data_IF_813186420652
#
_entry.id   IF_813186420652
#
_cell.length_a   1.000
_cell.length_b   1.000
_cell.length_c   1.000
_cell.angle_alpha   90.00
_cell.angle_beta   90.00
_cell.angle_gamma   90.00
#
_symmetry.space_group_name_H-M   'P 1'
#
loop_
_entity.id
_entity.type
_entity.pdbx_description
1 polymer ?
#
# COMPACT_ATOMS: atom_id res chain seq x y z
N UNK A 1 22.69 9.36 -11.25
CA UNK A 1 23.25 10.64 -10.68
C UNK A 1 22.41 10.90 -10.04
N UNK A 2 21.55 10.67 -8.91
CA UNK A 2 20.86 11.65 -8.32
C UNK A 2 21.14 12.91 -7.39
N UNK A 3 20.61 14.07 -8.03
CA UNK A 3 20.42 15.27 -7.54
C UNK A 3 20.52 15.34 -5.77
N UNK A 4 21.45 15.97 -5.70
CA UNK A 4 21.52 16.11 -3.91
C UNK A 4 20.70 16.94 -3.48
N UNK A 5 19.10 17.40 -4.35
CA UNK A 5 18.37 18.22 -3.49
C UNK A 5 18.68 18.71 -2.27
N UNK A 6 18.32 20.00 -1.77
CA UNK A 6 18.58 19.94 -0.28
C UNK A 6 17.11 19.13 0.03
N UNK A 7 17.64 18.52 1.25
CA UNK A 7 16.96 17.79 2.20
C UNK A 7 16.06 18.85 3.27
N UNK A 8 14.99 19.26 2.59
CA UNK A 8 14.23 20.18 4.01
C UNK A 8 14.41 19.35 5.03
N UNK A 9 13.94 20.17 6.22
CA UNK A 9 13.79 19.37 7.57
C UNK A 9 12.38 19.68 7.98
N UNK A 10 12.06 18.98 9.17
CA UNK A 10 11.27 18.84 9.61
C UNK A 10 11.17 18.74 11.38
N UNK A 11 10.71 19.54 11.71
CA UNK A 11 10.31 19.32 13.31
C UNK A 11 9.16 18.40 14.02
N UNK A 12 9.09 17.30 14.30
CA UNK A 12 7.74 16.76 15.03
C UNK A 12 7.19 17.34 15.78
N UNK A 13 5.96 17.89 15.81
CA UNK A 13 5.27 18.33 16.89
C UNK A 13 4.50 17.97 17.87
N UNK A 14 4.85 16.53 18.13
CA UNK A 14 4.49 15.57 19.10
C UNK A 14 5.97 15.14 19.88
N UNK A 15 7.74 14.85 19.64
CA UNK A 15 8.52 14.29 19.92
C UNK A 15 9.57 15.67 20.10
N UNK A 16 8.96 16.53 19.57
CA UNK A 16 10.60 18.25 19.17
C UNK A 16 11.76 17.69 18.50
N UNK A 17 11.74 16.45 17.82
CA UNK A 17 13.00 16.11 17.28
C UNK A 17 12.88 16.62 15.81
N UNK A 18 13.85 17.45 14.87
CA UNK A 18 14.24 17.53 13.68
C UNK A 18 14.92 16.80 13.23
N UNK A 19 14.39 16.30 11.66
CA UNK A 19 14.31 14.92 10.94
C UNK A 19 14.32 15.17 9.28
N UNK A 20 14.90 15.15 8.46
CA UNK A 20 14.66 14.87 7.08
C UNK A 20 13.15 15.14 6.83
N UNK A 21 12.69 15.81 5.66
CA UNK A 21 11.78 16.05 4.95
C UNK A 21 11.37 14.79 3.82
N UNK A 22 11.44 13.50 4.61
CA UNK A 22 10.97 12.50 3.45
C UNK A 22 10.12 11.13 4.16
N UNK A 23 10.47 10.67 3.45
CA UNK A 23 9.03 9.36 3.63
C UNK A 23 9.59 8.08 4.58
N UNK A 24 10.57 8.08 4.93
CA UNK A 24 11.11 7.16 5.77
C UNK A 24 10.66 7.74 7.63
N UNK A 25 11.13 9.67 7.75
CA UNK A 25 11.31 10.26 8.42
C UNK A 25 9.62 10.76 8.78
N UNK A 26 8.56 11.22 8.02
CA UNK A 26 7.44 11.69 7.85
C UNK A 26 6.18 10.45 6.89
N UNK A 27 4.92 10.82 7.38
CA UNK A 27 3.95 10.49 6.37
C UNK A 27 3.86 11.49 5.35
N UNK A 28 2.76 11.05 4.96
CA UNK A 28 2.26 12.48 4.13
C UNK A 28 0.62 12.75 4.22
N UNK A 29 0.03 13.57 4.11
CA UNK A 29 -1.33 13.97 4.06
C UNK A 29 -1.47 14.65 2.46
N UNK A 30 -2.89 14.03 2.51
CA UNK A 30 -3.62 14.85 0.82
C UNK A 30 -4.40 15.99 1.39
N UNK A 31 -4.52 16.95 0.92
CA UNK A 31 -5.39 17.79 0.48
C UNK A 31 -6.20 18.23 -0.62
N UNK A 32 -7.47 17.74 -1.11
CA UNK A 32 -8.04 17.93 -1.84
C UNK A 32 -9.52 18.86 -2.15
N UNK A 33 -8.90 20.36 -2.77
CA UNK A 33 -9.55 21.28 -2.70
C UNK A 33 -10.41 21.47 -4.23
N UNK A 34 -11.52 22.19 -4.48
CA UNK A 34 -11.75 22.43 -6.09
C UNK A 34 -11.01 21.72 -7.35
N UNK A 35 -11.19 20.36 -6.52
CA UNK A 35 -10.21 19.70 -7.85
C UNK A 35 -8.10 19.81 -7.91
N UNK A 36 -7.93 20.52 -7.12
CA UNK A 36 -6.27 20.67 -7.22
C UNK A 36 -5.84 19.95 -5.57
N UNK A 37 -5.13 18.58 -6.16
CA UNK A 37 -4.67 17.79 -5.13
C UNK A 37 -3.25 18.48 -5.10
N UNK A 38 -3.31 18.58 -2.97
CA UNK A 38 -2.01 19.25 -2.76
C UNK A 38 -1.40 18.29 -2.07
N UNK A 39 -0.04 17.55 -1.95
CA UNK A 39 0.19 16.76 -1.01
C UNK A 39 1.12 17.11 -0.15
N UNK A 40 1.04 17.21 1.22
CA UNK A 40 1.87 17.53 1.86
C UNK A 40 2.18 17.19 2.63
N UNK A 41 3.44 17.31 4.09
CA UNK A 41 4.24 16.13 4.95
C UNK A 41 3.37 16.48 6.33
N UNK A 42 3.19 15.34 7.04
CA UNK A 42 2.65 15.66 8.23
C UNK A 42 3.52 16.42 9.33
N UNK A 43 3.08 16.71 10.22
CA UNK A 43 3.48 17.16 11.27
C UNK A 43 4.14 16.45 12.58
N UNK A 44 3.51 15.11 12.71
CA UNK A 44 4.09 13.98 13.37
C UNK A 44 4.98 13.27 12.55
N UNK A 45 6.48 12.83 13.27
CA UNK A 45 7.15 11.87 12.60
C UNK A 45 6.30 11.02 12.67
N UNK A 46 7.14 9.42 11.90
CA UNK A 46 6.65 8.21 11.66
C UNK A 46 7.05 6.98 12.90
N UNK A 47 7.98 7.02 13.87
CA UNK A 47 7.75 7.10 15.13
C UNK A 47 6.97 7.41 16.17
N UNK A 48 6.83 8.66 16.16
CA UNK A 48 5.45 8.89 17.00
C UNK A 48 4.11 8.19 16.42
N UNK A 49 3.69 8.59 15.20
CA UNK A 49 2.49 7.64 14.68
C UNK A 49 2.50 6.34 14.62
N UNK A 50 3.43 5.98 15.15
CA UNK A 50 3.61 4.46 14.98
C UNK A 50 2.89 3.97 16.50
N UNK A 51 4.04 4.83 17.38
CA UNK A 51 3.59 4.66 18.89
C UNK A 51 2.48 5.04 19.13
N UNK A 52 1.15 6.03 18.62
CA UNK A 52 -0.10 6.04 18.65
C UNK A 52 -0.99 5.33 17.86
N UNK A 53 -0.43 4.45 16.49
CA UNK A 53 -1.11 3.51 16.09
C UNK A 53 -1.05 1.89 16.92
N UNK A 54 0.13 1.86 17.55
CA UNK A 54 0.18 0.49 18.84
C UNK A 54 -0.83 0.88 19.86
N UNK A 55 -0.77 2.01 20.44
CA UNK A 55 -1.63 1.88 21.48
C UNK A 55 -3.26 2.31 21.17
N UNK A 56 -3.28 2.68 19.83
CA UNK A 56 -4.85 2.88 19.44
C UNK A 56 -5.24 1.08 19.51
N UNK A 57 -4.23 0.12 18.74
CA UNK A 57 -4.62 -1.29 18.88
C UNK A 57 -4.92 -2.10 20.13
N UNK A 58 -3.85 -1.56 21.16
CA UNK A 58 -3.85 -2.31 22.53
C UNK A 58 -4.91 -1.51 23.26
N UNK A 59 -5.93 -0.31 23.07
CA UNK A 59 -6.26 -0.18 23.52
C UNK A 59 -7.67 -0.49 23.04
N UNK A 60 -7.97 -0.81 21.82
CA UNK A 60 -8.95 -1.27 21.12
C UNK A 60 -9.18 -2.63 20.80
N UNK A 61 -8.91 -3.88 21.35
CA UNK A 61 -8.57 -4.88 20.91
C UNK A 61 -9.89 -5.82 20.22
N UNK A 62 -11.05 -5.00 20.40
CA UNK A 62 -12.44 -5.74 19.76
C UNK A 62 -12.57 -5.36 18.43
N UNK A 63 -12.36 -4.36 17.79
CA UNK A 63 -11.82 -3.84 16.83
C UNK A 63 -10.83 -4.14 15.85
N UNK A 64 -10.00 -4.68 16.27
CA UNK A 64 -8.99 -5.78 15.33
C UNK A 64 -9.73 -6.95 15.52
N UNK A 65 -10.28 -7.67 16.69
CA UNK A 65 -10.65 -8.71 16.19
C UNK A 65 -12.29 -8.94 15.06
N UNK A 66 -12.93 -7.62 15.07
CA UNK A 66 -14.03 -7.21 14.79
C UNK A 66 -13.22 -7.22 12.75
N UNK A 67 -12.27 -6.73 12.91
CA UNK A 67 -11.40 -5.85 11.40
C UNK A 67 -10.76 -7.82 10.91
N UNK A 68 -10.50 -8.72 11.61
CA UNK A 68 -10.04 -9.75 11.62
C UNK A 68 -11.27 -10.86 11.02
N UNK A 69 -12.13 -10.50 11.51
CA UNK A 69 -13.45 -11.60 11.38
C UNK A 69 -14.16 -11.13 10.03
N UNK A 70 -14.52 -9.89 9.59
CA UNK A 70 -14.36 -9.27 8.56
C UNK A 70 -13.96 -9.34 7.20
N UNK A 71 -12.33 -9.62 7.36
CA UNK A 71 -11.41 -10.26 6.60
C UNK A 71 -11.29 -11.61 6.38
N UNK A 72 -12.30 -12.73 7.34
CA UNK A 72 -11.99 -13.87 7.12
C UNK A 72 -12.89 -13.95 6.33
N UNK A 73 -14.07 -13.56 6.30
CA UNK A 73 -15.14 -13.57 5.70
C UNK A 73 -15.18 -13.36 4.27
N UNK A 74 -14.77 -12.19 3.78
CA UNK A 74 -13.90 -11.45 2.95
C UNK A 74 -13.35 -12.11 1.83
N UNK A 75 -12.23 -12.90 2.80
CA UNK A 75 -11.25 -13.83 1.86
C UNK A 75 -12.47 -15.43 1.41
N UNK A 76 -12.88 -15.92 2.26
CA UNK A 76 -13.97 -16.61 1.63
C UNK A 76 -14.47 -16.67 0.62
N UNK A 77 -15.90 -15.48 0.47
CA UNK A 77 -16.32 -14.89 -0.40
C UNK A 77 -15.45 -14.72 -1.88
N UNK A 78 -13.77 -14.48 -1.44
CA UNK A 78 -12.95 -14.32 -2.45
C UNK A 78 -12.90 -15.71 -3.88
N UNK A 79 -13.03 -16.15 -3.60
CA UNK A 79 -13.57 -17.94 -3.67
C UNK A 79 -12.15 -18.92 -3.77
N UNK A 80 -11.73 -19.59 -4.16
CA UNK A 80 -10.58 -20.54 -3.90
C UNK A 80 -8.88 -19.87 -3.68
N UNK A 81 -8.55 -20.09 -3.35
CA UNK A 81 -7.20 -19.94 -3.44
C UNK A 81 -6.65 -20.33 -4.89
N UNK A 82 -5.55 -19.10 -5.51
CA UNK A 82 -4.65 -19.83 -6.51
C UNK A 82 -3.53 -20.86 -6.21
N UNK A 83 -3.67 -21.93 -6.89
CA UNK A 83 -2.74 -22.74 -6.78
C UNK A 83 -0.62 -22.67 -6.88
N UNK A 84 -0.24 -23.06 -6.42
CA UNK A 84 1.25 -22.52 -6.28
C UNK A 84 1.87 -22.48 -7.40
N UNK A 85 1.31 -23.16 -8.24
CA UNK A 85 1.83 -23.06 -9.79
C UNK A 85 1.29 -21.62 -10.32
N UNK A 86 0.66 -20.93 -10.30
CA UNK A 86 -0.18 -20.11 -10.72
C UNK A 86 0.40 -19.06 -9.62
N UNK A 87 1.00 -18.93 -8.45
CA UNK A 87 1.39 -17.99 -7.82
C UNK A 87 2.68 -17.74 -8.19
N UNK A 88 3.69 -18.97 -8.52
CA UNK A 88 4.80 -19.28 -9.20
C UNK A 88 5.16 -18.31 -10.50
N UNK A 89 3.80 -18.28 -11.43
CA UNK A 89 3.74 -17.92 -12.72
C UNK A 89 4.43 -16.42 -12.33
N UNK A 90 2.85 -16.03 -11.72
CA UNK A 90 2.76 -14.69 -11.08
C UNK A 90 3.97 -13.75 -11.05
N UNK A 91 4.78 -14.24 -9.71
CA UNK A 91 6.10 -14.08 -9.74
C UNK A 91 7.24 -13.87 -10.88
N UNK A 92 7.49 -14.98 -11.49
CA UNK A 92 8.29 -15.08 -13.03
C UNK A 92 7.79 -13.90 -13.94
N UNK A 93 6.11 -13.88 -13.96
CA UNK A 93 5.94 -12.73 -14.93
C UNK A 93 6.24 -11.22 -14.66
N UNK A 94 7.03 -11.01 -12.88
CA UNK A 94 7.74 -9.81 -12.53
C UNK A 94 8.96 -9.53 -13.07
N UNK A 95 9.65 -10.93 -13.14
CA UNK A 95 10.91 -10.16 -13.61
C UNK A 95 11.62 -10.15 -12.11
N UNK A 96 11.47 -10.85 -10.74
CA UNK A 96 12.09 -10.33 -10.21
C UNK A 96 11.78 -8.93 -9.56
N UNK A 97 11.21 -8.39 -9.48
CA UNK A 97 10.73 -6.59 -9.33
C UNK A 97 9.47 -6.62 -9.25
N UNK A 98 9.08 -5.69 -7.97
CA UNK A 98 8.23 -5.13 -7.55
C UNK A 98 7.15 -4.65 -8.58
N UNK A 99 5.96 -5.00 -8.16
CA UNK A 99 4.87 -5.08 -9.45
C UNK A 99 4.49 -3.25 -9.57
N UNK A 100 5.03 -2.51 -8.41
CA UNK A 100 4.70 -1.12 -8.12
C UNK A 100 5.87 -0.43 -8.19
N UNK A 101 6.63 -0.27 -7.78
CA UNK A 101 8.07 0.14 -7.83
C UNK A 101 9.39 -0.05 -8.76
N UNK A 102 9.30 -1.12 -9.16
CA UNK A 102 10.46 -1.86 -10.50
C UNK A 102 11.59 -2.10 -9.10
N UNK A 103 11.69 -1.70 -8.12
CA UNK A 103 12.72 -1.92 -7.57
C UNK A 103 12.61 -3.79 -7.19
N UNK A 104 14.14 -4.66 -7.39
CA UNK A 104 14.36 -5.81 -7.33
C UNK A 104 13.91 -6.14 -5.75
N UNK A 105 13.42 -7.20 -5.56
CA UNK A 105 12.98 -8.32 -4.48
C UNK A 105 13.93 -8.48 -3.39
N UNK A 106 13.98 -8.80 -2.19
CA UNK A 106 14.76 -8.75 -1.51
C UNK A 106 14.57 -9.92 -0.18
N UNK A 107 13.60 -10.80 -0.80
CA UNK A 107 13.10 -11.97 -0.07
C UNK A 107 12.16 -11.52 1.01
N UNK A 108 11.46 -10.67 0.92
CA UNK A 108 10.52 -9.90 1.68
C UNK A 108 9.18 -9.76 0.76
N UNK A 109 9.33 -10.27 -0.38
CA UNK A 109 7.98 -9.69 -1.14
C UNK A 109 6.71 -10.80 -0.94
N UNK A 110 5.68 -10.03 -0.81
CA UNK A 110 4.74 -10.21 -0.38
C UNK A 110 3.47 -10.48 -1.60
N UNK A 111 2.67 -11.23 -1.73
CA UNK A 111 1.43 -11.61 -2.51
C UNK A 111 0.09 -10.57 -2.34
N UNK A 112 0.24 -9.86 -3.03
CA UNK A 112 -0.93 -8.63 -2.88
C UNK A 112 -1.99 -8.75 -4.43
N UNK A 113 -3.61 -8.43 -4.10
CA UNK A 113 -4.33 -8.49 -4.61
C UNK A 113 -4.47 -7.24 -4.98
N UNK A 114 -4.91 -7.05 -6.36
CA UNK A 114 -5.01 -6.39 -7.21
C UNK A 114 -5.86 -5.00 -7.23
N UNK A 115 -7.15 -6.05 -6.88
CA UNK A 115 -8.63 -5.28 -6.26
C UNK A 115 -8.19 -6.44 -4.57
N UNK A 116 -8.11 -5.16 -3.90
CA UNK A 116 -8.21 -6.19 -2.16
C UNK A 116 -9.63 -6.55 -1.97
N UNK A 117 -9.41 -7.67 -1.40
CA UNK A 117 -10.58 -8.83 -0.79
C UNK A 117 -11.48 -7.75 -0.48
N UNK A 118 -11.07 -6.70 0.44
CA UNK A 118 -11.79 -5.60 1.29
C UNK A 118 -12.81 -4.69 0.00
N UNK A 119 -12.81 -5.29 -0.97
CA UNK A 119 -13.01 -4.20 -2.35
C UNK A 119 -14.06 -5.50 -3.63
N UNK A 120 -14.16 -6.69 -2.77
CA UNK A 120 -14.20 -7.45 -3.72
C UNK A 120 -13.95 -8.13 -4.28
N UNK A 121 -12.05 -7.89 -4.40
CA UNK A 121 -11.23 -9.28 -5.08
C UNK A 121 -11.73 -10.64 -5.22
N UNK A 122 -11.15 -10.73 -5.97
CA UNK A 122 -10.90 -12.31 -6.38
C UNK A 122 -9.46 -12.89 -5.40
N UNK A 123 -9.69 -14.35 -5.40
CA UNK A 123 -8.22 -15.15 -5.05
C UNK A 123 -7.84 -15.65 -6.44
N UNK A 124 -8.35 -15.84 -7.23
CA UNK A 124 -7.87 -15.82 -8.86
C UNK A 124 -6.29 -15.01 -9.03
N UNK A 125 -5.51 -15.85 -10.12
CA UNK A 125 -4.47 -15.89 -9.97
C UNK A 125 -4.14 -14.18 -11.38
N UNK A 126 -4.97 -13.83 -12.13
CA UNK A 126 -5.49 -12.74 -12.04
C UNK A 126 -5.64 -11.81 -11.65
N UNK A 127 -6.29 -11.57 -10.29
CA UNK A 127 -5.98 -10.70 -9.96
C UNK A 127 -4.62 -10.53 -8.65
N UNK A 128 -4.06 -11.42 -8.68
CA UNK A 128 -3.06 -11.46 -7.95
C UNK A 128 -1.59 -11.23 -8.67
N UNK A 129 -0.84 -10.43 -7.60
CA UNK A 129 0.97 -10.22 -7.79
C UNK A 129 1.79 -10.26 -6.48
N UNK A 130 3.02 -10.18 -6.92
CA UNK A 130 4.14 -9.82 -5.92
C UNK A 130 4.28 -8.52 -5.69
N UNK A 131 4.37 -7.78 -4.48
CA UNK A 131 4.87 -6.57 -4.34
C UNK A 131 5.83 -6.35 -3.28
N UNK A 132 6.72 -5.42 -2.95
CA UNK A 132 7.64 -5.26 -2.06
C UNK A 132 6.89 -4.88 -0.52
N UNK A 133 7.23 -5.54 0.61
CA UNK A 133 6.76 -5.05 1.53
C UNK A 133 6.16 -3.13 1.98
N UNK A 134 7.12 -2.40 1.87
CA UNK A 134 6.94 -1.07 1.46
C UNK A 134 5.90 -0.73 0.63
N UNK A 135 5.67 -1.22 -0.53
CA UNK A 135 4.83 -0.83 -1.65
C UNK A 135 3.15 -1.48 -1.18
N UNK A 136 3.34 -2.67 -1.05
CA UNK A 136 2.00 -3.57 -0.24
C UNK A 136 1.40 -2.69 1.08
N UNK A 137 2.27 -2.21 1.61
CA UNK A 137 2.06 -1.65 2.99
C UNK A 137 0.83 -0.33 2.39
N UNK A 138 1.68 0.47 1.76
CA UNK A 138 1.44 1.94 1.13
C UNK A 138 0.50 1.54 0.46
N UNK A 139 -0.24 0.92 -0.39
CA UNK A 139 -1.24 0.42 -1.15
C UNK A 139 -2.74 -0.04 0.06
N UNK A 140 -2.36 -1.29 0.84
CA UNK A 140 -3.35 -1.18 2.00
C UNK A 140 -4.61 -1.56 1.02
N UNK A 141 -5.65 -1.29 0.97
CA UNK A 141 -7.22 -1.26 0.74
C UNK A 141 -7.56 -0.51 -0.68
N UNK A 142 -6.32 0.36 -1.03
CA UNK A 142 -6.49 0.65 -2.59
C UNK A 142 -6.58 -0.24 -3.59
N UNK A 143 -7.84 -0.08 -4.27
CA UNK A 143 -7.61 -1.05 -5.64
C UNK A 143 -6.10 -0.23 -7.06
N UNK A 144 -5.94 -1.04 -7.82
CA UNK A 144 -4.47 -1.32 -8.53
C UNK A 144 -4.67 0.31 -9.20
N UNK A 145 -6.00 0.47 -9.83
CA UNK A 145 -5.99 2.60 -10.12
C UNK A 145 -5.77 3.48 -9.14
N UNK A 146 -6.12 3.27 -8.10
CA UNK A 146 -6.35 4.36 -7.38
C UNK A 146 -4.76 4.70 -6.31
N UNK A 147 -4.23 3.23 -6.36
CA UNK A 147 -2.45 3.34 -5.79
C UNK A 147 -1.63 3.31 -6.89
N UNK A 148 -1.90 3.10 -8.31
CA UNK A 148 -1.21 4.06 -9.34
C UNK A 148 -1.31 5.55 -9.10
N UNK A 149 -2.58 6.40 -9.20
CA UNK A 149 -2.73 7.54 -8.71
C UNK A 149 -1.88 8.08 -7.32
N UNK A 150 -2.02 7.57 -6.29
CA UNK A 150 -1.94 7.82 -5.26
C UNK A 150 0.17 7.62 -5.42
N UNK A 151 0.75 7.02 -6.08
CA UNK A 151 2.23 7.49 -6.72
C UNK A 151 2.61 7.97 -7.35
N UNK A 152 1.30 8.53 -8.45
CA UNK A 152 1.55 9.71 -9.21
C UNK A 152 1.46 10.70 -8.55
N UNK A 153 0.64 10.92 -7.62
CA UNK A 153 0.51 12.46 -6.74
C UNK A 153 1.20 12.63 -6.29
N UNK A 154 1.96 11.64 -5.79
CA UNK A 154 3.32 11.89 -4.60
C UNK A 154 4.42 11.78 -5.49
N UNK A 155 4.83 11.87 -6.94
CA UNK A 155 6.20 11.80 -7.39
C UNK A 155 7.29 10.66 -7.67
N UNK A 156 6.36 9.33 -6.97
CA UNK A 156 6.92 8.36 -6.90
C UNK A 156 6.73 7.71 -8.08
N UNK A 157 7.72 7.07 -8.47
CA UNK A 157 8.21 5.72 -9.55
C UNK A 157 7.07 4.97 -9.56
N UNK A 158 6.28 4.41 -10.85
CA UNK A 158 5.35 3.68 -11.48
C UNK A 158 5.99 3.05 -12.85
N UNK A 159 5.64 1.37 -12.46
CA UNK A 159 5.97 0.55 -12.98
C UNK A 159 5.44 0.42 -14.43
N UNK A 160 5.87 0.85 -15.38
CA UNK A 160 5.30 0.75 -16.92
C UNK A 160 5.14 -0.26 -17.51
N UNK A 161 6.40 -1.36 -17.27
CA UNK A 161 6.09 -2.76 -18.06
C UNK A 161 5.24 -3.21 -17.17
N UNK A 162 3.61 -3.59 -17.39
CA UNK A 162 2.91 -4.24 -16.95
C UNK A 162 2.95 -5.87 -17.17
N UNK A 163 3.07 -7.11 -16.25
CA UNK A 163 2.96 -8.24 -16.17
C UNK A 163 1.84 -8.93 -17.45
N UNK A 164 1.72 -9.65 -18.06
CA UNK A 164 1.22 -10.57 -18.74
C UNK A 164 -0.03 -11.00 -17.86
N UNK A 165 -1.36 -11.36 -18.20
CA UNK A 165 -2.25 -11.95 -17.74
C UNK A 165 -2.92 -11.08 -16.28
N UNK A 166 -2.49 -9.77 -15.89
CA UNK A 166 -3.05 -9.20 -14.82
C UNK A 166 -4.47 -8.99 -15.03
N UNK A 167 -5.20 -9.08 -14.74
CA UNK A 167 -6.49 -8.60 -14.96
C UNK A 167 -7.12 -8.50 -13.08
N UNK A 168 -7.65 -7.11 -13.05
CA UNK A 168 -7.93 -6.75 -11.69
C UNK A 168 -9.28 -6.98 -11.46
N UNK A 169 -9.77 -7.40 -10.63
CA UNK A 169 -11.31 -7.79 -9.70
C UNK A 169 -12.08 -6.54 -10.50
N UNK A 170 -13.71 -6.47 -10.48
CA UNK A 170 -13.88 -5.38 -10.50
C UNK A 170 -14.45 -4.79 -9.01
N UNK A 171 -14.29 -3.68 -8.14
CA UNK A 171 -14.22 -2.73 -7.46
C UNK A 171 -15.56 -3.28 -6.97
N UNK A 172 -16.52 -3.83 -5.96
CA UNK A 172 -17.71 -3.88 -5.41
C UNK A 172 -18.21 -3.17 -4.35
N UNK A 173 -16.99 -2.55 -3.55
CA UNK A 173 -17.07 -2.61 -2.14
C UNK A 173 -16.73 -1.24 -2.27
N UNK A 174 -17.02 -0.09 -1.85
CA UNK A 174 -16.09 1.54 -1.20
C UNK A 174 -15.19 1.26 -0.32
N UNK A 175 -13.98 2.42 -1.02
CA UNK A 175 -13.05 2.41 0.47
C UNK A 175 -13.73 3.21 1.50
N UNK A 176 -14.47 2.09 2.34
CA UNK A 176 -14.30 2.88 3.66
C UNK A 176 -13.03 2.32 4.24
N UNK A 177 -12.36 3.91 4.60
CA UNK A 177 -11.35 3.86 5.78
C UNK A 177 -12.11 3.26 7.05
N UNK A 178 -12.35 1.66 7.73
CA UNK A 178 -12.53 1.41 8.49
C UNK A 178 -11.36 2.01 9.66
#
# INVERSE_FOLDING_TARGET
>A
MADAGTMGTRTCKKCGLTQPEDRDHFGNFKNDRNGVVKIGWKGTCRTCDAARSRKHYQDNPEMSEARAALRRERVSEAGPECSDAEKAAVKRALGGCCRYCSAPFDGNEELDHLTPVARGGTNGASNLTYACHGCNRAKGSKSLPEYIKFRVERGLWVRTDIPKGENPSPVTRPNVRD
#
